data_IF_478937624518
#
_entry.id   IF_478937624518
#
_cell.length_a   1.000
_cell.length_b   1.000
_cell.length_c   1.000
_cell.angle_alpha   90.00
_cell.angle_beta   90.00
_cell.angle_gamma   90.00
#
_symmetry.space_group_name_H-M   'P 1'
#
loop_
_entity.id
_entity.type
_entity.pdbx_description
1 polymer ?
#
# COMPACT_ATOMS: atom_id res chain seq x y z
N UNK A 1 11.75 -20.28 2.21
CA UNK A 1 10.95 -18.70 2.65
C UNK A 1 9.39 -19.24 2.82
N UNK A 2 9.11 -18.27 3.32
CA UNK A 2 7.03 -18.40 3.90
C UNK A 2 6.55 -17.44 3.04
N UNK A 3 5.75 -17.90 1.94
CA UNK A 3 5.08 -16.72 0.93
C UNK A 3 3.51 -16.60 1.69
N UNK A 4 3.17 -15.41 1.70
CA UNK A 4 1.65 -15.13 2.30
C UNK A 4 0.82 -14.60 0.95
N UNK A 5 -0.14 -15.52 0.65
CA UNK A 5 -1.49 -15.26 -0.17
C UNK A 5 -2.67 -14.92 0.46
N UNK A 6 -3.20 -14.08 -0.69
CA UNK A 6 -4.85 -14.53 -0.11
C UNK A 6 -5.48 -15.58 -0.60
N UNK A 7 -7.19 -15.53 0.27
CA UNK A 7 -7.38 -16.77 -0.08
C UNK A 7 -7.70 -16.97 -1.07
N UNK A 8 -7.73 -18.26 -1.64
CA UNK A 8 -7.34 -19.44 -3.27
C UNK A 8 -6.13 -18.75 -3.80
N UNK A 9 -4.96 -17.57 -3.28
CA UNK A 9 -4.36 -17.52 -4.06
C UNK A 9 -3.02 -18.59 -4.02
N UNK A 10 -2.93 -19.26 -2.85
CA UNK A 10 -2.13 -20.86 -3.29
C UNK A 10 -2.10 -21.64 -4.50
N UNK A 11 -3.83 -21.62 -4.89
CA UNK A 11 -3.92 -22.57 -6.26
C UNK A 11 -3.79 -21.71 -7.16
N UNK A 12 -4.10 -20.74 -7.28
CA UNK A 12 -3.51 -19.61 -8.66
C UNK A 12 -2.00 -19.01 -8.96
N UNK A 13 -1.38 -19.21 -7.32
CA UNK A 13 0.70 -19.04 -7.75
C UNK A 13 0.65 -20.40 -8.49
N UNK A 14 0.15 -21.69 -7.67
CA UNK A 14 0.96 -22.86 -8.45
C UNK A 14 0.59 -22.93 -9.76
N UNK A 15 -0.58 -23.03 -10.31
CA UNK A 15 -0.89 -22.82 -11.13
C UNK A 15 0.22 -21.80 -12.60
N UNK A 16 -0.42 -20.76 -11.88
CA UNK A 16 0.98 -19.69 -12.44
C UNK A 16 2.62 -20.66 -12.72
N UNK A 17 3.16 -20.99 -11.54
CA UNK A 17 4.55 -21.56 -11.65
C UNK A 17 4.61 -22.75 -12.68
N UNK A 18 3.63 -23.75 -12.63
CA UNK A 18 3.40 -24.55 -13.52
C UNK A 18 3.42 -24.60 -15.36
N UNK A 19 2.64 -22.85 -15.53
CA UNK A 19 2.60 -22.52 -16.66
C UNK A 19 4.33 -21.88 -16.77
N UNK A 20 4.51 -21.43 -15.93
CA UNK A 20 6.05 -21.02 -16.20
C UNK A 20 7.28 -21.79 -16.50
N UNK A 21 7.05 -22.80 -15.68
CA UNK A 21 8.42 -23.56 -15.45
C UNK A 21 8.31 -25.45 -15.95
N UNK A 22 7.05 -25.66 -16.54
CA UNK A 22 6.79 -27.24 -17.36
C UNK A 22 6.72 -27.91 -16.19
N UNK A 23 6.06 -27.20 -14.96
CA UNK A 23 5.73 -28.28 -13.83
C UNK A 23 7.27 -28.57 -13.11
N UNK A 24 8.19 -27.94 -12.96
CA UNK A 24 9.20 -28.40 -12.77
C UNK A 24 9.66 -27.02 -11.55
N UNK A 25 9.42 -26.51 -10.83
CA UNK A 25 9.00 -25.55 -10.22
C UNK A 25 8.35 -25.23 -8.84
N UNK A 26 7.38 -26.75 -8.91
CA UNK A 26 6.35 -27.20 -7.70
C UNK A 26 7.55 -27.36 -6.49
N UNK A 27 8.86 -27.87 -6.44
CA UNK A 27 9.77 -28.40 -5.48
C UNK A 27 10.39 -27.30 -5.24
N UNK A 28 9.96 -25.52 -5.24
CA UNK A 28 10.56 -24.74 -4.58
C UNK A 28 10.29 -24.99 -2.72
N UNK A 29 11.96 -24.78 -2.07
CA UNK A 29 11.25 -24.44 -0.75
C UNK A 29 10.23 -23.17 -0.07
N UNK A 30 9.21 -23.12 -0.96
CA UNK A 30 8.59 -22.36 -0.38
C UNK A 30 7.25 -23.00 0.19
N UNK A 31 6.94 -22.10 1.77
CA UNK A 31 5.93 -22.48 2.16
C UNK A 31 4.58 -21.33 2.23
N UNK A 32 3.73 -21.59 1.02
CA UNK A 32 2.77 -20.91 0.55
C UNK A 32 1.44 -20.87 1.74
N UNK A 33 1.18 -19.78 2.25
CA UNK A 33 0.78 -19.67 3.41
C UNK A 33 -0.50 -18.94 2.85
N UNK A 34 -2.03 -18.98 3.27
CA UNK A 34 -3.24 -18.25 2.68
C UNK A 34 -3.36 -17.34 4.35
N UNK A 35 -3.36 -15.87 3.82
CA UNK A 35 -3.96 -15.10 5.34
C UNK A 35 -5.69 -15.03 4.93
N UNK A 36 -6.06 -14.51 6.20
CA UNK A 36 -7.39 -14.06 6.32
C UNK A 36 -7.29 -12.28 6.65
N UNK A 37 -8.32 -11.63 5.83
CA UNK A 37 -7.84 -10.24 6.22
C UNK A 37 -8.55 -9.94 7.66
N UNK A 38 -8.19 -8.93 8.48
CA UNK A 38 -8.20 -8.60 9.46
C UNK A 38 -7.84 -9.02 10.60
N UNK A 39 -6.81 -10.53 10.37
CA UNK A 39 -6.23 -10.80 11.29
C UNK A 39 -4.57 -11.06 11.08
N UNK A 40 -3.77 -10.89 11.95
CA UNK A 40 -2.49 -10.35 12.49
C UNK A 40 -2.09 -11.51 12.17
N UNK A 41 -0.67 -11.17 11.27
CA UNK A 41 0.27 -12.19 10.78
C UNK A 41 1.83 -11.71 11.68
N UNK A 42 2.14 -12.68 12.51
CA UNK A 42 3.50 -12.05 13.19
C UNK A 42 4.55 -12.74 12.96
N UNK A 43 4.95 -11.59 12.04
CA UNK A 43 6.73 -11.82 10.95
C UNK A 43 7.68 -11.24 12.03
N UNK A 44 7.93 -11.55 13.39
CA UNK A 44 9.40 -11.37 14.06
C UNK A 44 10.20 -10.33 13.44
N UNK A 45 10.73 -8.94 13.34
CA UNK A 45 10.19 -8.41 14.29
C UNK A 45 9.02 -7.40 13.96
N UNK A 46 8.13 -7.84 12.55
CA UNK A 46 7.08 -7.19 12.45
C UNK A 46 5.64 -7.96 12.70
N UNK A 47 4.70 -7.19 13.21
CA UNK A 47 2.85 -7.68 12.78
C UNK A 47 2.57 -6.86 11.83
N UNK A 48 1.93 -8.15 10.74
CA UNK A 48 1.50 -7.39 9.25
C UNK A 48 -0.37 -8.03 9.70
N UNK A 49 -0.78 -6.82 9.48
CA UNK A 49 -2.69 -6.94 9.16
C UNK A 49 -2.86 -6.22 8.23
N UNK A 50 -3.43 -7.45 6.90
CA UNK A 50 -4.02 -7.05 5.67
C UNK A 50 -5.11 -6.84 6.03
N UNK A 51 -5.74 -5.79 5.40
CA UNK A 51 -7.56 -5.30 5.27
C UNK A 51 -7.82 -5.49 3.88
N UNK A 52 -8.98 -5.88 3.14
CA UNK A 52 -9.82 -5.53 2.18
C UNK A 52 -9.43 -3.37 1.53
N UNK A 53 -9.45 -3.51 0.64
CA UNK A 53 -9.26 -2.47 -0.07
C UNK A 53 -10.12 -2.55 -1.42
N UNK A 54 -10.82 -1.21 -2.11
CA UNK A 54 -11.35 -1.29 -3.13
C UNK A 54 -10.38 -1.20 -4.40
N UNK A 55 -10.52 -2.30 -5.15
CA UNK A 55 -9.80 -2.44 -6.56
C UNK A 55 -10.85 -3.31 -7.40
N UNK A 56 -10.02 -3.20 -8.91
CA UNK A 56 -10.69 -3.84 -10.13
C UNK A 56 -10.65 -5.47 -9.78
N UNK A 57 -9.46 -5.99 -9.33
CA UNK A 57 -9.30 -7.61 -8.50
C UNK A 57 -9.44 -7.45 -6.86
N UNK A 58 -9.27 -8.48 -6.15
CA UNK A 58 -9.37 -8.75 -4.63
C UNK A 58 -7.81 -7.91 -4.54
N UNK A 59 -8.00 -6.67 -3.77
CA UNK A 59 -6.65 -6.29 -3.44
C UNK A 59 -6.52 -6.04 -1.67
N UNK A 60 -5.47 -5.94 -1.47
CA UNK A 60 -5.86 -5.53 0.39
C UNK A 60 -4.19 -4.44 0.65
N UNK A 61 -4.56 -4.10 1.81
CA UNK A 61 -3.41 -3.04 2.42
C UNK A 61 -2.69 -4.00 3.58
N UNK A 62 -1.86 -3.19 4.08
CA UNK A 62 -1.28 -3.93 4.80
C UNK A 62 -1.32 -2.95 6.09
N UNK A 63 -1.22 -3.18 7.50
CA UNK A 63 -0.92 -2.21 8.56
C UNK A 63 0.29 -3.53 8.69
N UNK A 64 1.35 -2.43 8.64
CA UNK A 64 2.84 -3.54 9.77
C UNK A 64 3.02 -2.45 10.98
N UNK A 65 3.03 -3.26 11.98
CA UNK A 65 3.85 -2.40 13.17
C UNK A 65 5.17 -3.53 13.63
N UNK A 66 5.47 -2.42 14.25
CA UNK A 66 7.09 -2.99 14.61
C UNK A 66 7.29 -1.93 16.37
N UNK A 67 6.66 -2.43 17.17
CA UNK A 67 7.50 -1.54 18.55
C UNK A 67 6.00 -0.61 18.46
N UNK A 68 6.07 0.79 18.42
CA UNK A 68 5.37 1.59 18.49
C UNK A 68 4.61 2.24 17.15
N UNK A 69 5.61 1.94 16.37
CA UNK A 69 5.52 2.58 15.25
C UNK A 69 4.54 1.86 14.21
N UNK A 70 3.94 2.66 13.43
CA UNK A 70 2.65 1.99 12.29
C UNK A 70 3.20 2.66 10.76
N UNK A 71 3.09 1.17 9.91
CA UNK A 71 3.06 2.10 8.41
C UNK A 71 1.80 1.32 8.15
N UNK A 72 1.26 1.98 7.13
CA UNK A 72 0.37 1.84 6.23
C UNK A 72 0.63 1.78 5.03
N UNK A 73 0.29 0.91 4.09
CA UNK A 73 0.59 0.64 2.63
C UNK A 73 -1.04 0.25 1.59
N UNK A 74 -1.34 1.21 0.96
CA UNK A 74 -2.67 1.04 -0.04
C UNK A 74 -2.58 0.35 -0.06
N UNK A 75 -1.80 -0.44 -1.24
CA UNK A 75 -2.04 -1.29 -2.48
C UNK A 75 -2.44 -0.92 -3.27
N UNK A 76 -2.92 -1.21 -4.45
CA UNK A 76 -3.97 0.18 -5.66
C UNK A 76 -5.45 -0.66 -5.02
N UNK A 77 -6.19 0.76 -4.99
CA UNK A 77 -7.00 1.09 -4.10
C UNK A 77 -7.93 2.24 -4.99
N UNK A 78 -9.17 2.58 -4.75
CA UNK A 78 -9.63 4.13 -4.58
C UNK A 78 -9.83 3.93 -3.27
N UNK A 79 -10.21 5.36 -3.18
CA UNK A 79 -10.63 5.75 -1.58
C UNK A 79 -11.66 4.70 -0.98
N UNK A 80 -11.51 4.48 0.35
CA UNK A 80 -13.09 3.65 1.21
C UNK A 80 -12.48 3.40 2.27
N UNK A 81 -13.58 3.16 3.22
CA UNK A 81 -13.90 3.18 4.96
C UNK A 81 -12.46 2.49 5.05
N UNK A 82 -12.67 1.25 4.50
CA UNK A 82 -11.52 0.28 5.54
C UNK A 82 -9.75 0.90 5.25
N UNK A 83 -9.78 1.65 4.45
CA UNK A 83 -8.31 2.13 3.98
C UNK A 83 -8.59 3.54 4.97
N UNK A 84 -9.48 4.43 4.94
CA UNK A 84 -9.31 5.75 5.76
C UNK A 84 -9.05 5.18 7.89
N UNK A 85 -10.10 3.76 7.54
CA UNK A 85 -9.78 3.43 9.10
C UNK A 85 -8.77 2.73 9.74
N UNK A 86 -8.15 1.58 9.00
CA UNK A 86 -6.91 1.28 9.08
C UNK A 86 -5.56 2.26 8.48
N UNK A 87 -5.58 3.40 8.22
CA UNK A 87 -4.23 4.77 8.43
C UNK A 87 -4.84 5.36 9.40
N UNK A 88 -5.56 5.39 10.46
CA UNK A 88 -5.54 6.34 11.51
C UNK A 88 -4.55 6.52 12.26
N UNK A 89 -4.02 7.76 12.50
CA UNK A 89 -2.66 7.90 13.43
C UNK A 89 -1.68 6.77 13.09
N UNK A 90 -0.99 6.18 11.72
CA UNK A 90 -0.11 5.92 11.37
C UNK A 90 1.56 6.77 11.43
N UNK A 91 2.39 6.52 11.85
CA UNK A 91 3.27 7.07 11.27
C UNK A 91 3.73 7.15 10.20
N UNK A 92 3.37 6.67 9.24
CA UNK A 92 3.81 6.68 7.46
C UNK A 92 2.20 6.18 6.96
N UNK A 93 1.96 6.43 5.68
CA UNK A 93 1.33 5.97 4.92
C UNK A 93 1.94 5.85 3.24
N UNK A 94 2.25 4.92 3.14
CA UNK A 94 3.01 4.35 1.87
C UNK A 94 1.42 4.39 0.82
N UNK A 95 0.83 5.82 -0.12
CA UNK A 95 -0.15 5.49 -0.65
C UNK A 95 0.19 5.32 -2.22
N UNK A 96 -0.70 4.13 -2.96
CA UNK A 96 -0.81 4.75 -4.34
C UNK A 96 -1.07 6.06 -4.93
N UNK A 97 -0.26 6.44 -6.37
CA UNK A 97 -0.52 7.88 -6.80
C UNK A 97 -0.76 7.45 -8.32
N UNK A 98 -1.61 6.57 -8.62
CA UNK A 98 -1.78 6.10 -10.09
C UNK A 98 -2.10 7.56 -11.22
N UNK A 99 -3.19 7.90 -10.36
CA UNK A 99 -4.04 8.89 -11.34
C UNK A 99 -3.14 10.49 -11.43
N UNK A 100 -2.18 10.39 -10.38
CA UNK A 100 -1.05 11.83 -10.73
C UNK A 100 -2.02 12.65 -10.06
N UNK A 101 -1.61 14.02 -10.31
CA UNK A 101 -2.10 15.44 -10.38
C UNK A 101 -3.56 15.04 -11.10
N UNK A 102 -4.57 15.91 -10.31
CA UNK A 102 -5.59 16.16 -11.47
C UNK A 102 -7.12 16.28 -10.57
N UNK A 103 -8.25 16.54 -10.59
CA UNK A 103 -9.40 16.45 -10.19
C UNK A 103 -9.88 14.84 -9.73
N UNK A 104 -10.71 14.51 -8.89
CA UNK A 104 -11.16 13.43 -8.58
C UNK A 104 -11.85 13.12 -10.03
N UNK A 105 -11.36 11.88 -10.72
CA UNK A 105 -12.19 11.36 -11.86
C UNK A 105 -13.34 10.28 -12.03
N UNK A 106 -14.60 11.26 -12.36
CA UNK A 106 -15.96 10.46 -11.89
C UNK A 106 -16.13 9.01 -12.42
N UNK A 107 -15.91 8.02 -12.32
CA UNK A 107 -16.17 6.67 -12.51
C UNK A 107 -15.50 5.48 -12.55
N UNK A 108 -15.77 4.07 -12.95
CA UNK A 108 -15.05 3.72 -11.53
C UNK A 108 -14.01 3.40 -11.63
N UNK A 109 -13.03 4.40 -10.64
CA UNK A 109 -11.92 4.35 -10.74
C UNK A 109 -11.20 3.95 -9.55
N UNK A 110 -10.28 2.91 -9.99
CA UNK A 110 -9.72 1.49 -9.13
C UNK A 110 -8.39 2.23 -8.62
N UNK A 111 -8.16 3.53 -8.62
CA UNK A 111 -7.22 3.77 -7.89
C UNK A 111 -7.05 5.80 -7.47
N UNK A 112 -6.18 6.02 -6.41
CA UNK A 112 -6.28 7.22 -6.06
C UNK A 112 -5.68 8.28 -6.78
N UNK A 113 -5.96 9.24 -6.86
CA UNK A 113 -4.77 10.93 -7.12
C UNK A 113 -4.12 11.30 -6.02
N UNK A 114 -3.44 11.82 -5.97
CA UNK A 114 -2.40 13.28 -5.27
C UNK A 114 -3.64 13.67 -4.70
N UNK A 115 -4.67 14.39 -4.83
CA UNK A 115 -5.89 14.59 -3.97
C UNK A 115 -6.80 13.78 -3.07
N UNK A 116 -7.04 12.33 -3.57
CA UNK A 116 -7.50 11.59 -2.62
C UNK A 116 -6.04 10.94 -1.87
N UNK A 117 -4.77 11.01 -2.18
CA UNK A 117 -4.22 10.70 -1.00
C UNK A 117 -4.00 11.47 -0.01
N UNK A 118 -3.65 12.89 -0.27
CA UNK A 118 -3.60 14.02 0.63
C UNK A 118 -5.12 14.09 1.61
N UNK A 119 -5.89 13.92 1.23
CA UNK A 119 -7.60 14.23 1.99
C UNK A 119 -7.07 12.89 2.76
N UNK A 120 -7.18 11.58 2.50
CA UNK A 120 -6.89 9.96 3.40
C UNK A 120 -5.89 10.32 4.49
N UNK A 121 -4.74 10.86 4.03
CA UNK A 121 -3.53 11.18 4.95
C UNK A 121 -3.76 12.25 6.17
N UNK A 122 -4.52 13.77 5.78
CA UNK A 122 -5.05 14.25 6.39
C UNK A 122 -5.91 13.83 7.71
N UNK A 123 -6.90 13.19 6.92
CA UNK A 123 -8.37 12.78 7.83
C UNK A 123 -8.03 11.62 8.52
N UNK A 124 -6.84 10.80 8.35
CA UNK A 124 -6.27 9.81 9.13
C UNK A 124 -5.52 10.25 9.86
N UNK A 125 -5.06 11.64 10.16
CA UNK A 125 -4.05 12.07 11.13
C UNK A 125 -2.63 11.90 10.84
N UNK A 126 -2.27 10.78 9.46
CA UNK A 126 -0.74 10.32 9.54
C UNK A 126 0.67 11.23 9.94
N UNK A 127 1.38 11.24 10.42
CA UNK A 127 2.98 11.52 10.36
C UNK A 127 3.03 12.13 9.13
N UNK A 128 3.50 11.13 8.24
CA UNK A 128 4.28 10.90 6.86
C UNK A 128 3.24 10.27 5.53
N UNK A 129 2.71 11.40 4.85
CA UNK A 129 2.58 10.89 3.52
C UNK A 129 3.84 10.65 2.29
N UNK A 130 3.96 9.45 1.95
CA UNK A 130 4.27 8.99 0.76
C UNK A 130 4.05 8.28 -0.04
N UNK A 131 4.42 9.30 -1.33
CA UNK A 131 3.38 8.61 -2.56
C UNK A 131 4.46 8.32 -3.50
N UNK A 132 3.65 6.94 -4.25
CA UNK A 132 4.28 5.89 -4.80
C UNK A 132 3.34 5.28 -6.22
N UNK A 133 3.90 4.37 -6.81
CA UNK A 133 2.59 3.70 -7.94
C UNK A 133 2.95 4.66 -8.88
N UNK A 134 3.39 5.87 -9.19
CA UNK A 134 3.40 6.63 -10.44
C UNK A 134 3.43 6.38 -12.02
N UNK A 135 2.54 6.61 -12.39
CA UNK A 135 2.87 6.68 -13.79
C UNK A 135 3.88 7.01 -14.34
N UNK A 136 5.15 6.64 -15.64
CA UNK A 136 6.27 6.88 -15.90
C UNK A 136 6.50 8.29 -16.32
N UNK A 137 4.84 8.77 -17.15
CA UNK A 137 5.28 10.00 -17.35
C UNK A 137 4.23 10.89 -16.23
N UNK A 138 4.24 10.98 -14.93
CA UNK A 138 3.74 11.57 -13.93
C UNK A 138 4.90 12.81 -13.45
N UNK A 139 4.09 13.83 -13.19
CA UNK A 139 5.04 14.67 -12.91
C UNK A 139 4.73 14.54 -11.22
N UNK A 140 5.97 14.50 -10.79
CA UNK A 140 6.07 14.01 -8.98
C UNK A 140 6.01 15.30 -8.49
N UNK A 141 6.42 16.28 -8.74
CA UNK A 141 6.64 17.29 -8.10
C UNK A 141 5.09 17.86 -8.27
N UNK A 142 4.42 18.18 -9.16
CA UNK A 142 3.15 18.27 -9.25
C UNK A 142 2.64 17.46 -8.19
N UNK A 143 2.17 16.47 -8.23
CA UNK A 143 1.95 15.40 -7.37
C UNK A 143 1.85 15.68 -5.93
N UNK A 144 3.10 16.16 -5.56
CA UNK A 144 3.53 16.46 -4.19
C UNK A 144 2.80 17.43 -3.61
N UNK A 145 2.98 18.88 -4.64
CA UNK A 145 2.05 19.55 -4.64
C UNK A 145 1.10 20.19 -4.69
N UNK A 146 0.10 19.60 -5.32
CA UNK A 146 -1.27 18.91 -5.21
C UNK A 146 -1.85 18.18 -4.10
N UNK A 147 -0.91 17.15 -3.64
CA UNK A 147 -1.04 16.41 -1.72
C UNK A 147 -1.07 17.55 -0.95
N UNK A 148 0.07 18.71 -1.33
CA UNK A 148 0.25 19.79 -0.03
C UNK A 148 -1.14 20.88 0.16
N UNK A 149 -1.82 20.89 -0.81
CA UNK A 149 -3.27 21.75 -0.61
C UNK A 149 -4.61 20.95 0.28
N UNK A 150 -4.01 19.59 0.93
CA UNK A 150 -4.63 19.06 1.37
C UNK A 150 -4.43 18.21 2.68
N UNK A 151 -3.11 17.92 2.44
CA UNK A 151 -2.15 17.59 3.43
C UNK A 151 -1.45 18.46 4.61
N UNK A 152 -1.52 19.07 5.62
CA UNK A 152 -0.34 19.59 6.42
C UNK A 152 0.88 18.88 6.76
N UNK A 153 0.98 17.66 6.69
CA UNK A 153 1.97 16.78 7.31
C UNK A 153 3.21 16.90 6.49
N UNK A 154 4.00 15.37 6.50
CA UNK A 154 5.24 15.34 5.73
C UNK A 154 5.10 14.99 4.22
N UNK A 155 5.28 15.73 3.12
CA UNK A 155 4.78 14.53 1.69
C UNK A 155 6.29 14.38 1.25
N UNK A 156 6.26 12.60 1.22
CA UNK A 156 7.77 12.56 0.42
C UNK A 156 6.99 11.81 -0.81
N UNK A 157 7.83 11.47 -1.97
CA UNK A 157 8.14 11.16 -3.67
C UNK A 157 8.79 9.65 -2.64
N UNK A 158 7.72 8.79 -3.54
CA UNK A 158 8.65 7.15 -3.00
C UNK A 158 9.73 6.83 -4.33
N UNK A 159 10.92 6.43 -3.74
CA UNK A 159 11.88 6.75 -4.36
C UNK A 159 13.05 5.31 -4.39
N UNK A 160 13.26 4.41 -5.22
CA UNK A 160 13.42 3.02 -4.69
C UNK A 160 15.14 3.31 -4.04
N UNK A 161 14.58 2.36 -3.17
CA UNK A 161 16.18 2.48 -2.10
C UNK A 161 16.67 3.59 -1.38
N UNK A 162 15.86 4.61 -1.15
CA UNK A 162 15.32 5.48 -0.17
C UNK A 162 15.14 5.24 1.21
N UNK A 163 16.02 5.34 1.79
CA UNK A 163 15.48 4.83 3.19
C UNK A 163 14.42 6.13 3.45
N UNK A 164 13.78 5.80 4.76
CA UNK A 164 12.77 7.15 5.64
C UNK A 164 12.78 6.76 6.62
N UNK A 165 13.58 7.28 7.62
CA UNK A 165 13.44 7.31 9.32
C UNK A 165 12.46 7.77 9.69
N UNK A 166 11.70 7.01 10.44
CA UNK A 166 10.35 7.57 11.19
C UNK A 166 10.07 8.45 12.45
N UNK A 167 11.55 8.46 12.91
CA UNK A 167 11.75 8.90 14.46
C UNK A 167 12.55 10.27 13.90
N UNK A 168 13.32 10.83 12.91
CA UNK A 168 13.84 11.89 12.47
C UNK A 168 12.86 12.76 11.40
N UNK A 169 11.61 13.68 11.41
CA UNK A 169 10.78 14.53 10.76
C UNK A 169 12.23 15.32 10.29
N UNK A 170 12.76 15.12 8.59
CA UNK A 170 13.66 16.04 8.21
C UNK A 170 12.54 17.21 8.00
N UNK A 171 13.47 18.17 9.09
CA UNK A 171 12.99 19.68 9.14
C UNK A 171 13.28 20.17 7.54
#
# INVERSE_FOLDING_TARGET
MDVYLPKGGRKKFISLLDVISDGKVVNLSLNLREYVPEKMISLEPFDVLPFEVEHAVPSFGMLISSGEKNIVYTSDTSPCESLAYWSRKSDLLLSENTLGGGAPVQNPVTHMSSYDAGRLAEEAEVSTLVLTHYWPSADRIACSREASEYFGGRILQGVTGKFIDLNYPET
#
